data_IF_561107643924
#
_entry.id   IF_561107643924
#
_cell.length_a   1.000
_cell.length_b   1.000
_cell.length_c   1.000
_cell.angle_alpha   90.00
_cell.angle_beta   90.00
_cell.angle_gamma   90.00
#
_symmetry.space_group_name_H-M   'P 1'
#
loop_
_entity.id
_entity.type
_entity.pdbx_description
1 polymer ?
#
# COMPACT_ATOMS: atom_id res chain seq x y z
N UNK A 1 31.57 12.14 -5.72
CA UNK A 1 30.76 10.78 -6.31
C UNK A 1 30.89 10.93 -7.97
N UNK A 2 31.21 9.47 -7.89
CA UNK A 2 31.15 9.17 -9.49
C UNK A 2 29.87 9.02 -10.12
N UNK A 3 30.00 8.86 -11.06
CA UNK A 3 28.68 8.54 -12.13
C UNK A 3 28.28 7.08 -11.97
N UNK A 4 29.80 6.04 -11.68
CA UNK A 4 29.70 4.95 -11.38
C UNK A 4 28.86 4.62 -10.30
N UNK A 5 29.11 5.39 -9.39
CA UNK A 5 28.58 4.54 -7.90
C UNK A 5 27.29 5.15 -8.19
N UNK A 6 26.69 5.94 -8.63
CA UNK A 6 25.15 6.03 -8.82
C UNK A 6 24.08 4.59 -9.14
N UNK A 7 25.22 4.72 -10.89
CA UNK A 7 24.60 3.57 -11.54
C UNK A 7 24.39 2.10 -10.62
N UNK A 8 25.49 1.89 -9.94
CA UNK A 8 25.55 0.53 -8.87
C UNK A 8 24.15 0.94 -8.27
N UNK A 9 24.08 1.41 -7.47
CA UNK A 9 22.81 1.87 -6.41
C UNK A 9 21.54 1.69 -7.12
N UNK A 10 21.09 1.69 -8.44
CA UNK A 10 20.16 1.98 -8.98
C UNK A 10 19.82 0.24 -9.36
N UNK A 11 21.23 -0.72 -9.51
CA UNK A 11 20.58 -1.59 -10.41
C UNK A 11 20.03 -2.49 -9.09
N UNK A 12 19.91 -2.31 -7.70
CA UNK A 12 19.16 -3.13 -6.75
C UNK A 12 18.25 -2.19 -5.98
N UNK A 13 17.59 -1.32 -6.79
CA UNK A 13 16.24 -0.89 -6.12
C UNK A 13 15.29 -1.85 -6.89
N UNK A 14 14.84 -3.02 -6.34
CA UNK A 14 13.61 -3.76 -6.79
C UNK A 14 12.69 -2.58 -5.95
N UNK A 15 11.50 -2.28 -6.67
CA UNK A 15 10.72 -1.46 -6.10
C UNK A 15 9.67 -2.23 -5.55
N UNK A 16 10.20 -2.02 -4.31
CA UNK A 16 9.45 -3.12 -2.62
C UNK A 16 8.62 -2.33 -2.51
N UNK A 17 7.53 -3.28 -3.33
CA UNK A 17 6.15 -2.86 -2.55
C UNK A 17 5.64 -3.03 -1.03
N UNK A 18 5.13 -2.43 -0.54
CA UNK A 18 5.13 -2.40 1.24
C UNK A 18 3.32 -1.82 1.42
N UNK A 19 2.93 -2.61 2.83
CA UNK A 19 1.44 -2.79 2.90
C UNK A 19 0.79 -3.34 2.06
N UNK A 20 -0.59 -3.65 1.56
CA UNK A 20 -1.36 -4.14 1.02
C UNK A 20 -0.95 -4.37 0.01
N UNK A 21 0.43 -4.56 -0.68
CA UNK A 21 1.13 -5.10 -2.05
C UNK A 21 2.50 -5.77 -1.83
N UNK A 22 2.71 -6.32 -0.46
CA UNK A 22 3.97 -6.29 -0.24
C UNK A 22 4.07 -7.64 -0.63
N UNK A 23 3.27 -8.69 -0.97
CA UNK A 23 3.66 -10.20 -1.11
C UNK A 23 2.65 -9.78 -2.88
N UNK A 24 2.05 -8.99 -3.08
CA UNK A 24 1.68 -9.45 -4.90
C UNK A 24 2.98 -9.40 -5.77
N UNK A 25 2.98 -10.01 -6.61
CA UNK A 25 3.62 -10.00 -8.24
C UNK A 25 2.57 -9.53 -9.12
N UNK A 26 3.42 -8.75 -9.71
CA UNK A 26 2.57 -8.43 -10.84
C UNK A 26 2.14 -9.39 -11.80
N UNK A 27 1.22 -9.12 -13.13
CA UNK A 27 0.20 -8.73 -12.78
C UNK A 27 -0.76 -8.84 -11.29
N UNK A 28 -1.20 -7.49 -10.57
CA UNK A 28 -2.40 -8.23 -9.70
C UNK A 28 -3.64 -7.51 -9.61
N UNK A 29 -4.84 -8.64 -9.39
CA UNK A 29 -5.81 -8.54 -9.14
C UNK A 29 -6.44 -7.59 -7.98
N UNK A 30 -6.62 -5.99 -8.66
CA UNK A 30 -6.74 -4.59 -7.96
C UNK A 30 -7.97 -4.49 -7.91
N UNK A 31 -9.39 -5.77 -7.70
CA UNK A 31 -10.14 -5.82 -7.34
C UNK A 31 -10.25 -6.57 -5.94
N UNK A 32 -9.54 -7.59 -5.59
CA UNK A 32 -8.98 -8.27 -4.57
C UNK A 32 -8.51 -7.35 -3.36
N UNK A 33 -7.47 -6.89 -4.59
CA UNK A 33 -6.79 -5.74 -3.13
C UNK A 33 -7.58 -4.84 -2.81
N UNK A 34 -8.45 -3.87 -3.02
CA UNK A 34 -9.15 -3.13 -2.64
C UNK A 34 -10.44 -3.50 -1.69
N UNK A 35 -10.68 -4.48 -2.43
CA UNK A 35 -11.68 -5.65 -1.14
C UNK A 35 -10.95 -5.69 -0.32
N UNK A 36 -9.95 -6.53 0.22
CA UNK A 36 -8.87 -6.36 0.63
C UNK A 36 -8.58 -5.46 1.96
N UNK A 37 -8.48 -4.31 1.21
CA UNK A 37 -8.27 -3.08 1.78
C UNK A 37 -9.63 -2.28 3.24
N UNK A 38 -10.68 -2.58 2.30
CA UNK A 38 -12.04 -2.10 2.86
C UNK A 38 -12.45 -3.02 3.70
N UNK A 39 -12.09 -4.13 3.42
CA UNK A 39 -12.40 -5.04 4.98
C UNK A 39 -11.67 -5.30 6.01
N UNK A 40 -10.29 -5.00 5.52
CA UNK A 40 -9.40 -4.46 6.42
C UNK A 40 -9.53 -3.31 7.95
N UNK A 41 -9.87 -2.48 7.04
CA UNK A 41 -10.50 -0.70 7.58
C UNK A 41 -11.77 -1.30 8.72
N UNK A 42 -12.78 -1.98 7.45
CA UNK A 42 -13.99 -2.64 8.72
C UNK A 42 -13.96 -2.72 9.64
N UNK A 43 -12.82 -4.19 9.65
CA UNK A 43 -12.27 -4.94 10.98
C UNK A 43 -12.04 -3.98 11.94
N UNK A 44 -10.92 -2.65 12.06
CA UNK A 44 -10.11 -1.76 12.38
C UNK A 44 -11.68 -1.20 12.96
N UNK A 45 -12.61 -1.17 12.44
CA UNK A 45 -13.99 0.29 12.49
C UNK A 45 -14.42 -1.25 13.82
N UNK A 46 -14.72 -1.74 13.81
CA UNK A 46 -15.16 -2.64 14.79
C UNK A 46 -14.83 -2.94 16.01
N UNK A 47 -13.44 -3.54 15.87
CA UNK A 47 -12.28 -3.20 16.89
C UNK A 47 -12.10 -2.00 17.70
N UNK A 48 -12.56 -0.68 17.49
CA UNK A 48 -12.32 0.55 18.14
C UNK A 48 -14.00 1.00 18.09
N UNK A 49 -14.45 0.33 17.90
CA UNK A 49 -16.26 0.59 18.31
C UNK A 49 -16.63 1.68 17.44
N UNK A 50 -16.28 2.40 16.34
CA UNK A 50 -16.72 3.33 15.79
C UNK A 50 -17.74 3.06 14.27
N UNK A 51 -18.45 4.21 14.12
CA UNK A 51 -19.41 3.61 12.94
C UNK A 51 -19.01 4.61 12.04
N UNK A 52 -18.24 5.29 11.84
CA UNK A 52 -17.23 5.39 10.31
C UNK A 52 -15.66 6.32 10.61
N UNK A 53 -15.36 6.47 9.77
CA UNK A 53 -13.77 6.90 9.23
C UNK A 53 -13.61 8.06 8.44
N UNK A 54 -12.97 9.74 8.29
CA UNK A 54 -13.29 10.38 7.83
C UNK A 54 -11.67 10.37 7.82
N UNK A 55 -11.21 10.61 6.37
CA UNK A 55 -9.84 10.11 6.10
C UNK A 55 -9.52 11.60 5.27
N UNK A 56 -8.32 12.79 5.67
CA UNK A 56 -7.81 13.69 5.27
C UNK A 56 -6.73 13.26 4.47
N UNK A 57 -6.32 12.26 4.99
CA UNK A 57 -4.59 12.34 4.64
C UNK A 57 -4.87 11.34 3.19
N UNK A 58 -4.27 12.17 2.04
CA UNK A 58 -4.39 11.82 0.34
C UNK A 58 -3.88 9.82 0.89
N UNK A 59 -2.78 9.72 1.55
CA UNK A 59 -2.41 8.11 1.16
C UNK A 59 -3.51 7.26 2.02
N UNK A 60 -4.36 7.63 3.61
CA UNK A 60 -5.21 6.76 3.57
C UNK A 60 -6.25 6.94 2.68
N UNK A 61 -6.79 8.28 2.17
CA UNK A 61 -7.92 7.63 1.06
C UNK A 61 -7.53 7.03 0.07
N UNK A 62 -6.19 6.53 -0.88
CA UNK A 62 -5.81 6.36 -1.78
C UNK A 62 -5.41 4.66 -1.03
N UNK A 63 -5.68 4.01 0.14
CA UNK A 63 -6.05 3.08 0.55
C UNK A 63 -6.86 2.68 0.97
N UNK A 64 -7.90 3.22 1.49
CA UNK A 64 -9.79 3.12 1.49
C UNK A 64 -10.10 2.17 -0.05
N UNK A 65 -9.63 2.63 -1.07
CA UNK A 65 -10.52 2.04 -2.35
C UNK A 65 -10.36 1.01 -2.54
#
# INVERSE_FOLDING_TARGET
MTLNSIMKTTTNLEARQHGAMEFSTAPVDLDKVRQYRLQRLRKKMEEHDVAGLLLFNQINTRYAV
#
